data_IF_325297726214
#
_entry.id   IF_325297726214
#
_cell.length_a   1.000
_cell.length_b   1.000
_cell.length_c   1.000
_cell.angle_alpha   90.00
_cell.angle_beta   90.00
_cell.angle_gamma   90.00
#
_symmetry.space_group_name_H-M   'P 1'
#
loop_
_entity.id
_entity.type
_entity.pdbx_description
1 polymer ?
#
# COMPACT_ATOMS: atom_id res chain seq x y z
N UNK A 1 9.48 -3.03 -19.88
CA UNK A 1 8.52 -2.07 -19.41
C UNK A 1 8.82 -2.17 -18.04
N UNK A 2 8.79 -1.50 -16.90
CA UNK A 2 8.54 -1.50 -15.68
C UNK A 2 7.33 -1.62 -15.08
N UNK A 3 7.19 -2.94 -13.95
CA UNK A 3 5.97 -3.73 -13.57
C UNK A 3 5.65 -2.53 -12.78
N UNK A 4 4.34 -2.64 -12.51
CA UNK A 4 3.68 -2.14 -11.49
C UNK A 4 3.05 -3.05 -10.29
N UNK A 5 3.29 -3.06 -8.89
CA UNK A 5 2.67 -3.93 -7.80
C UNK A 5 1.72 -2.80 -7.30
N UNK A 6 0.34 -3.38 -6.94
CA UNK A 6 -0.53 -2.58 -6.01
C UNK A 6 -0.41 -3.50 -4.66
N UNK A 7 -0.14 -2.31 -3.49
CA UNK A 7 -0.28 -3.16 -2.10
C UNK A 7 -1.10 -2.94 -1.07
N UNK A 8 -2.26 -3.65 -0.44
CA UNK A 8 -2.77 -3.11 0.17
C UNK A 8 -2.25 -3.30 1.96
N UNK A 9 -2.11 -2.62 2.89
CA UNK A 9 -1.59 -3.05 3.64
C UNK A 9 -0.27 -2.43 4.30
N UNK A 10 0.28 -1.80 2.74
CA UNK A 10 2.06 -1.47 2.76
C UNK A 10 2.17 -0.87 3.99
N UNK A 11 1.55 -0.28 5.08
CA UNK A 11 1.74 0.26 6.39
C UNK A 11 2.56 -1.02 7.26
N UNK A 12 1.90 -2.29 7.32
CA UNK A 12 2.32 -3.07 7.63
C UNK A 12 3.28 -3.59 7.92
N UNK A 13 3.74 -4.74 8.44
CA UNK A 13 5.04 -5.43 8.42
C UNK A 13 5.52 -6.08 7.02
N UNK A 14 4.48 -6.99 6.72
CA UNK A 14 5.10 -7.74 5.62
C UNK A 14 4.70 -6.67 4.24
N UNK A 15 3.72 -5.60 4.25
CA UNK A 15 3.86 -5.32 3.56
C UNK A 15 4.93 -4.18 2.77
N UNK A 16 5.53 -3.36 4.52
CA UNK A 16 7.05 -2.97 4.24
C UNK A 16 8.25 -3.41 3.36
N UNK A 17 8.65 -4.86 4.15
CA UNK A 17 9.53 -5.53 3.34
C UNK A 17 8.83 -5.65 1.75
N UNK A 18 7.61 -6.44 1.27
CA UNK A 18 7.58 -6.46 0.33
C UNK A 18 7.74 -5.10 -0.48
N UNK A 19 7.47 -4.03 0.17
CA UNK A 19 7.43 -2.79 -0.74
C UNK A 19 9.04 -2.49 -0.81
N UNK A 20 9.80 -2.61 -0.07
CA UNK A 20 10.95 -2.64 0.07
C UNK A 20 11.94 -3.73 -1.41
N UNK A 21 11.44 -4.87 -1.04
CA UNK A 21 11.80 -6.26 -2.34
C UNK A 21 11.43 -5.58 -3.48
N UNK A 22 10.26 -4.74 -3.41
CA UNK A 22 9.66 -4.77 -4.99
C UNK A 22 10.53 -4.18 -5.76
N UNK A 23 10.56 -2.48 -4.98
CA UNK A 23 11.66 -1.72 -4.99
C UNK A 23 12.98 -1.76 -5.58
N UNK A 24 13.46 -2.90 -4.89
CA UNK A 24 15.18 -3.12 -5.37
C UNK A 24 15.10 -4.28 -6.58
N UNK A 25 14.00 -4.65 -6.79
CA UNK A 25 13.94 -5.42 -8.47
C UNK A 25 13.50 -4.19 -8.94
N UNK A 26 13.42 -2.80 -9.22
CA UNK A 26 13.00 -2.23 -10.29
C UNK A 26 11.11 -1.95 -10.24
N UNK A 27 10.32 -2.44 -9.93
CA UNK A 27 8.84 -2.51 -9.88
C UNK A 27 9.08 -0.79 -9.57
N UNK A 28 7.67 -0.47 -9.78
CA UNK A 28 6.80 0.68 -9.58
C UNK A 28 6.02 0.43 -8.29
N UNK A 29 5.57 0.79 -7.31
CA UNK A 29 4.66 0.97 -5.90
C UNK A 29 3.69 1.10 -5.73
N UNK A 30 2.38 0.84 -5.83
CA UNK A 30 1.42 1.89 -5.23
C UNK A 30 1.03 1.30 -4.36
N UNK A 31 0.82 1.94 -3.32
CA UNK A 31 0.34 1.30 -1.53
C UNK A 31 -1.06 1.97 -1.42
N UNK A 32 -2.05 1.47 -0.84
CA UNK A 32 -3.09 1.92 -0.11
C UNK A 32 -2.90 2.37 0.86
N UNK A 33 -3.41 3.26 1.50
CA UNK A 33 -3.18 3.67 2.82
C UNK A 33 -4.58 4.16 3.41
N UNK A 34 -4.90 4.28 4.95
CA UNK A 34 -6.55 4.61 4.94
C UNK A 34 -5.85 6.06 5.78
N UNK A 35 -6.71 7.09 5.57
CA UNK A 35 -6.86 7.90 6.66
C UNK A 35 -6.20 7.77 7.87
N UNK A 36 -5.95 8.34 8.51
CA UNK A 36 -5.83 8.56 10.42
C UNK A 36 -5.24 9.76 10.63
N UNK A 37 -5.69 10.24 11.75
CA UNK A 37 -5.07 11.07 12.45
C UNK A 37 -3.78 11.11 13.20
N UNK A 38 -3.04 10.34 12.80
CA UNK A 38 -1.62 9.67 13.30
C UNK A 38 -1.34 9.46 12.00
N UNK A 39 0.13 9.62 11.51
CA UNK A 39 0.97 9.14 10.68
C UNK A 39 1.52 7.75 11.28
N UNK A 40 1.15 6.88 10.08
CA UNK A 40 1.21 5.55 9.94
C UNK A 40 2.54 4.77 8.84
N UNK A 41 3.02 5.48 8.54
CA UNK A 41 3.74 5.95 7.38
C UNK A 41 5.50 5.26 8.05
N UNK A 42 5.68 5.18 9.23
CA UNK A 42 7.03 4.88 10.20
C UNK A 42 8.03 3.80 8.98
N UNK A 43 7.45 2.65 8.36
CA UNK A 43 7.84 1.97 8.26
C UNK A 43 8.18 1.82 6.84
N UNK A 44 7.79 2.73 6.20
CA UNK A 44 8.16 3.28 4.89
C UNK A 44 8.77 4.31 4.67
N UNK A 45 8.84 5.28 5.74
CA UNK A 45 9.00 6.47 5.25
C UNK A 45 10.60 6.43 4.77
N UNK A 46 11.27 5.43 4.87
CA UNK A 46 12.69 5.98 4.20
C UNK A 46 12.56 5.20 2.94
N UNK A 47 11.61 4.37 2.25
CA UNK A 47 11.25 4.37 0.84
C UNK A 47 10.56 5.32 -0.04
N UNK A 48 10.11 6.40 1.23
CA UNK A 48 9.84 7.65 0.60
C UNK A 48 10.41 8.44 -0.51
N UNK A 49 10.48 8.92 -1.52
CA UNK A 49 11.15 9.90 -1.78
C UNK A 49 9.77 10.87 -2.62
N UNK A 50 10.08 12.30 -3.07
CA UNK A 50 9.40 13.49 -3.08
C UNK A 50 8.75 13.12 -4.54
N UNK A 51 7.17 12.51 -4.70
CA UNK A 51 7.08 12.03 -6.06
C UNK A 51 7.16 12.94 -7.30
N UNK A 52 7.73 14.22 -7.20
CA UNK A 52 8.02 14.48 -8.45
C UNK A 52 9.83 14.68 -8.98
N UNK A 53 10.53 13.92 -8.03
CA UNK A 53 11.72 12.98 -8.64
C UNK A 53 11.64 12.56 -9.50
N UNK A 54 12.80 12.17 -10.42
CA UNK A 54 12.53 11.53 -11.81
C UNK A 54 12.54 9.84 -11.24
N UNK A 55 13.05 9.59 -10.19
CA UNK A 55 13.48 8.44 -9.68
C UNK A 55 12.18 7.95 -8.55
N UNK A 56 11.30 8.44 -8.12
CA UNK A 56 10.26 8.42 -7.13
C UNK A 56 9.15 7.15 -8.24
N UNK A 57 9.24 6.05 -7.39
CA UNK A 57 8.52 4.50 -7.62
C UNK A 57 8.16 3.93 -6.85
N UNK A 58 7.53 4.51 -5.14
CA UNK A 58 6.72 4.46 -4.23
C UNK A 58 5.34 5.48 -4.19
N UNK A 59 4.35 5.05 -3.98
CA UNK A 59 2.75 6.20 -4.58
C UNK A 59 1.99 5.39 -3.49
N UNK A 60 1.68 6.67 -2.95
CA UNK A 60 0.48 6.31 -1.75
C UNK A 60 -0.83 7.00 -1.80
N UNK A 61 -1.89 5.92 -2.24
CA UNK A 61 -2.80 6.25 -2.22
C UNK A 61 -4.10 6.11 -1.15
N UNK A 62 -4.77 7.00 -0.67
CA UNK A 62 -6.07 7.44 0.37
C UNK A 62 -7.25 6.62 -0.25
N UNK A 63 -7.19 5.05 0.44
CA UNK A 63 -8.37 4.11 0.60
C UNK A 63 -8.79 3.44 1.77
N UNK A 64 -9.54 2.59 1.60
CA UNK A 64 -9.93 1.27 2.52
C UNK A 64 -10.65 0.51 1.52
N UNK A 65 -10.70 -0.66 2.31
CA UNK A 65 -10.54 -2.09 1.79
C UNK A 65 -12.66 -2.02 1.46
N UNK A 66 -13.20 -1.58 2.55
CA UNK A 66 -14.72 -1.41 2.60
C UNK A 66 -15.25 -0.88 1.68
N UNK A 67 -14.40 0.08 1.07
CA UNK A 67 -14.66 1.04 -0.46
C UNK A 67 -14.38 0.31 -1.70
N UNK A 68 -15.25 -0.51 -1.92
CA UNK A 68 -15.01 -1.55 -3.03
C UNK A 68 -15.26 -0.07 -4.70
N UNK A 69 -15.82 0.78 -4.26
CA UNK A 69 -15.90 1.61 -5.89
C UNK A 69 -14.69 2.63 -5.40
N UNK A 70 -14.00 3.10 -4.99
CA UNK A 70 -12.28 3.46 -4.72
C UNK A 70 -11.57 2.89 -4.81
N UNK A 71 -11.58 1.41 -4.48
CA UNK A 71 -10.84 0.41 -4.97
C UNK A 71 -10.69 0.30 -6.43
N UNK A 72 -11.84 -0.13 -7.23
CA UNK A 72 -11.96 -0.55 -8.87
C UNK A 72 -11.82 0.92 -9.68
N UNK A 73 -11.79 2.54 -9.25
CA UNK A 73 -11.37 3.35 -10.31
C UNK A 73 -10.10 3.19 -10.00
N UNK A 74 -9.56 2.93 -8.27
CA UNK A 74 -7.52 3.19 -7.94
C UNK A 74 -7.21 2.09 -9.03
N UNK A 75 -7.60 0.87 -8.74
CA UNK A 75 -7.22 -0.04 -9.85
C UNK A 75 -7.02 0.29 -11.00
N UNK A 76 -8.13 0.61 -11.65
CA UNK A 76 -8.50 0.97 -13.17
C UNK A 76 -7.11 2.45 -13.82
N UNK A 77 -6.58 3.14 -12.84
CA UNK A 77 -5.94 4.12 -12.88
C UNK A 77 -4.67 3.76 -12.61
N UNK A 78 -4.31 2.91 -11.59
CA UNK A 78 -2.80 2.19 -11.68
C UNK A 78 -2.25 1.54 -11.97
N UNK A 79 -3.50 0.30 -12.79
CA UNK A 79 -3.35 -0.60 -13.93
C UNK A 79 -2.49 -1.87 -13.65
N UNK A 80 -2.36 -2.12 -12.75
CA UNK A 80 -0.86 -2.76 -11.42
C UNK A 80 -0.78 -3.94 -12.45
N UNK A 81 0.21 -4.63 -12.66
CA UNK A 81 0.44 -5.86 -13.40
C UNK A 81 0.52 -7.21 -12.16
N UNK A 82 0.73 -6.92 -10.92
CA UNK A 82 0.31 -7.92 -9.79
C UNK A 82 -0.27 -7.13 -8.69
N UNK A 83 -1.40 -7.59 -8.13
CA UNK A 83 -1.77 -7.41 -6.66
C UNK A 83 -1.58 -8.08 -5.46
N UNK A 84 -1.38 -7.35 -4.10
CA UNK A 84 -1.13 -8.20 -2.75
C UNK A 84 -1.67 -7.69 -2.24
N UNK A 85 -2.66 -8.21 -1.31
CA UNK A 85 -3.83 -8.32 -1.05
C UNK A 85 -3.39 -8.43 0.78
N UNK A 86 -2.66 -7.40 1.29
CA UNK A 86 -2.20 -7.92 2.73
C UNK A 86 -2.59 -7.09 4.16
N UNK A 87 -3.89 -5.69 3.41
CA UNK A 87 -4.80 -5.11 4.19
C UNK A 87 -5.24 -6.04 5.35
N UNK A 88 -5.66 -6.72 6.67
CA UNK A 88 -6.37 -6.91 7.85
C UNK A 88 -6.43 -6.60 8.57
N UNK A 89 -7.49 -6.94 9.54
CA UNK A 89 -6.88 -6.98 10.85
C UNK A 89 -6.60 -8.19 11.36
N UNK A 90 -5.11 -7.90 11.88
CA UNK A 90 -4.29 -8.83 12.38
C UNK A 90 -3.74 -9.21 13.91
N UNK A 91 -4.82 -8.58 14.34
CA UNK A 91 -5.11 -8.72 15.97
C UNK A 91 -5.95 -9.30 16.49
N UNK A 92 -5.59 -10.50 16.23
CA UNK A 92 -6.66 -11.70 17.34
C UNK A 92 -7.90 -10.95 18.23
N UNK A 93 -6.82 -10.83 19.00
CA UNK A 93 -7.99 -10.28 20.19
C UNK A 93 -8.73 -9.25 20.46
N UNK A 94 -8.30 -8.46 18.98
CA UNK A 94 -9.77 -7.14 18.98
C UNK A 94 -10.20 -7.75 17.45
N UNK A 95 -10.04 -8.91 16.85
CA UNK A 95 -11.21 -9.36 15.98
C UNK A 95 -12.27 -9.61 16.73
N UNK A 96 -12.17 -10.16 18.40
CA UNK A 96 -13.22 -10.87 18.76
C UNK A 96 -14.22 -9.69 19.06
N UNK A 97 -13.31 -8.47 19.90
CA UNK A 97 -14.30 -7.04 20.34
C UNK A 97 -14.92 -6.18 19.43
N UNK A 98 -14.68 -5.95 18.03
CA UNK A 98 -14.71 -4.99 16.65
C UNK A 98 -14.85 -6.08 15.82
N UNK A 99 -15.76 -7.49 15.70
CA UNK A 99 -16.00 -7.68 14.01
C UNK A 99 -16.15 -7.15 13.25
N UNK A 100 -15.92 -6.52 12.30
CA UNK A 100 -16.41 -6.45 11.10
C UNK A 100 -16.58 -7.34 10.31
#
# INVERSE_FOLDING_TARGET
MTKRAFITGITGQDGSYLAELLLSKGYEVHGLIRRASTFNTARIDHLYVDPHSPGARLFLHYGDLSDGTRLVTLLAEVAPDEVYNLAAQSHVRVSFEEPE
#
